data_IF_016248863644
#
_entry.id   IF_016248863644
#
_cell.length_a   1.000
_cell.length_b   1.000
_cell.length_c   1.000
_cell.angle_alpha   90.00
_cell.angle_beta   90.00
_cell.angle_gamma   90.00
#
_symmetry.space_group_name_H-M   'P 1'
#
loop_
_entity.id
_entity.type
_entity.pdbx_description
1 polymer ?
#
# COMPACT_ATOMS: atom_id res chain seq x y z
N UNK A 1 0.34 -2.06 22.65
CA UNK A 1 0.08 -1.97 21.64
C UNK A 1 0.90 -2.42 20.44
N UNK A 2 0.68 -3.68 19.67
CA UNK A 2 1.26 -3.90 18.65
C UNK A 2 0.91 -3.09 17.50
N UNK A 3 2.29 -2.31 17.05
CA UNK A 3 2.33 -1.70 16.14
C UNK A 3 2.01 -2.74 15.04
N UNK A 4 1.00 -2.55 13.94
CA UNK A 4 0.86 -3.26 13.05
C UNK A 4 1.78 -2.54 11.85
N UNK A 5 2.86 -3.42 11.13
CA UNK A 5 3.58 -2.61 10.24
C UNK A 5 3.44 -2.89 9.12
N UNK A 6 3.76 -2.12 7.85
CA UNK A 6 3.51 -2.53 6.40
C UNK A 6 4.31 -3.80 6.25
N UNK A 7 3.77 -4.87 5.82
CA UNK A 7 4.34 -5.69 5.07
C UNK A 7 4.18 -6.92 4.24
N UNK A 8 4.93 -7.60 3.30
CA UNK A 8 4.43 -8.33 2.38
C UNK A 8 4.49 -9.84 2.65
N UNK A 9 4.96 -10.30 3.96
CA UNK A 9 5.44 -11.51 3.95
C UNK A 9 3.74 -12.29 4.28
N UNK A 10 2.89 -12.15 4.74
CA UNK A 10 1.71 -12.78 5.01
C UNK A 10 0.89 -12.67 4.55
N UNK A 11 1.08 -12.01 3.05
CA UNK A 11 0.01 -12.09 2.37
C UNK A 11 0.04 -12.62 0.99
N UNK A 12 -1.29 -13.36 0.65
CA UNK A 12 -1.49 -14.07 -0.35
C UNK A 12 -1.24 -13.59 -1.97
N UNK A 13 -0.47 -14.45 -2.81
CA UNK A 13 -0.51 -14.25 -3.76
C UNK A 13 -1.51 -13.24 -4.72
N UNK A 14 -0.25 -11.94 -4.80
CA UNK A 14 -1.65 -11.39 -5.98
C UNK A 14 -0.86 -11.09 -7.23
N UNK A 15 -1.66 -11.54 -8.46
CA UNK A 15 -1.53 -11.12 -9.52
C UNK A 15 -1.59 -10.27 -9.94
N UNK A 16 -2.67 -9.51 -9.41
CA UNK A 16 -2.73 -7.86 -10.18
C UNK A 16 -1.19 -6.87 -9.63
N UNK A 17 -1.11 -6.24 -10.97
CA UNK A 17 -0.39 -5.01 -10.34
C UNK A 17 -0.13 -4.22 -9.68
N UNK A 18 1.34 -3.97 -8.92
CA UNK A 18 1.16 -3.11 -7.99
C UNK A 18 1.28 -1.82 -7.97
N UNK A 19 0.43 -0.70 -8.29
CA UNK A 19 -0.16 0.18 -8.71
C UNK A 19 0.39 1.43 -8.09
N UNK A 20 -0.19 1.48 -6.85
CA UNK A 20 -0.31 1.95 -5.45
C UNK A 20 1.03 1.94 -4.31
N UNK A 21 1.46 2.67 -4.04
CA UNK A 21 2.48 2.89 -3.04
C UNK A 21 1.94 3.05 -1.63
N UNK A 22 1.92 2.37 -0.51
CA UNK A 22 1.68 3.00 0.80
C UNK A 22 2.89 3.02 1.63
N UNK A 23 2.33 4.02 2.66
CA UNK A 23 3.78 3.95 3.66
C UNK A 23 2.65 3.69 5.00
N UNK A 24 3.63 3.76 6.14
CA UNK A 24 3.26 3.51 7.27
C UNK A 24 3.81 4.72 7.96
N UNK A 25 3.28 4.98 9.07
CA UNK A 25 3.66 5.81 10.51
C UNK A 25 5.59 5.62 10.82
N UNK A 26 5.55 3.61 10.44
CA UNK A 26 7.07 4.15 10.73
C UNK A 26 8.47 4.32 9.69
N UNK A 27 7.48 4.47 8.50
CA UNK A 27 8.18 4.69 7.19
C UNK A 27 8.08 3.44 6.52
N UNK A 28 7.80 2.64 6.42
CA UNK A 28 7.85 1.20 5.78
C UNK A 28 6.90 1.34 4.60
N UNK A 29 7.60 0.82 3.32
CA UNK A 29 6.54 1.54 2.34
C UNK A 29 6.58 0.00 1.41
N UNK A 30 5.53 0.11 1.27
CA UNK A 30 5.48 -1.15 0.13
C UNK A 30 4.28 -0.78 -1.09
N UNK A 31 4.66 -1.09 -2.43
CA UNK A 31 3.74 -1.48 -3.59
C UNK A 31 2.64 -2.31 -3.46
N UNK A 32 1.26 -1.89 -4.17
CA UNK A 32 0.14 -2.97 -3.96
C UNK A 32 -0.87 -2.48 -5.04
N UNK A 33 -1.33 -3.44 -5.33
CA UNK A 33 -2.67 -3.44 -6.29
C UNK A 33 -3.80 -2.59 -5.49
N UNK A 34 -4.73 -2.04 -6.04
CA UNK A 34 -5.60 -1.39 -5.21
C UNK A 34 -6.33 -1.63 -4.11
N UNK A 35 -6.50 -2.82 -4.55
CA UNK A 35 -7.32 -3.63 -3.17
C UNK A 35 -6.39 -3.94 -2.35
N UNK A 36 -5.03 -4.36 -2.39
CA UNK A 36 -4.38 -4.35 -1.53
C UNK A 36 -3.70 -3.23 -0.64
N UNK A 37 -4.08 -2.13 -1.47
CA UNK A 37 -3.53 -0.87 -0.70
C UNK A 37 -4.74 0.06 0.31
N UNK A 38 -6.47 -0.55 -0.12
CA UNK A 38 -7.28 -0.30 0.23
C UNK A 38 -7.39 -1.05 1.91
N UNK A 39 -6.96 -2.57 1.63
CA UNK A 39 -6.62 -3.05 3.38
C UNK A 39 -5.89 -2.49 4.07
N UNK A 40 -4.87 -2.46 3.31
CA UNK A 40 -3.41 -1.64 4.47
C UNK A 40 -3.74 -0.38 4.65
N UNK A 41 -4.10 0.56 4.03
CA UNK A 41 -5.15 1.62 4.68
C UNK A 41 -5.81 1.62 5.76
N UNK A 42 -6.63 0.12 5.41
CA UNK A 42 -7.63 0.29 7.07
C UNK A 42 -7.00 -0.60 7.95
N UNK A 43 -6.42 -1.44 7.89
CA UNK A 43 -5.47 -2.51 8.62
C UNK A 43 -4.34 -1.60 9.52
N UNK A 44 -3.31 -1.24 8.82
CA UNK A 44 -1.98 -0.49 9.40
C UNK A 44 -2.33 0.99 9.56
N UNK A 45 -2.28 1.10 11.35
CA UNK A 45 -2.22 2.28 12.02
C UNK A 45 -1.69 3.67 11.04
N UNK A 46 -2.50 4.56 10.76
CA UNK A 46 -1.44 5.67 9.63
C UNK A 46 -1.29 5.32 8.73
N UNK A 47 -1.15 4.11 7.83
CA UNK A 47 -0.95 4.19 6.93
C UNK A 47 -1.72 5.20 5.59
N UNK A 48 -1.04 5.77 4.30
CA UNK A 48 -0.99 6.87 3.50
C UNK A 48 -0.57 6.04 2.33
N UNK A 49 -1.55 6.38 1.51
CA UNK A 49 -0.67 6.77 -0.23
C UNK A 49 0.33 7.39 -0.12
N UNK A 50 1.45 7.30 -0.40
CA UNK A 50 2.83 7.83 -0.90
C UNK A 50 2.59 8.09 -2.25
N UNK A 51 1.99 7.09 -3.28
CA UNK A 51 2.11 7.15 -4.85
C UNK A 51 1.10 6.37 -5.69
N UNK A 52 0.45 6.72 -6.64
CA UNK A 52 -0.60 6.24 -7.28
C UNK A 52 -0.41 6.20 -8.74
N UNK A 53 0.31 5.43 -9.60
CA UNK A 53 0.86 5.48 -10.60
C UNK A 53 -0.08 5.25 -11.66
N UNK A 54 -1.54 5.25 -11.11
CA UNK A 54 -3.06 5.55 -12.84
C UNK A 54 -2.75 6.77 -12.44
N UNK A 55 -2.70 7.68 -11.22
CA UNK A 55 -2.75 9.46 -11.37
C UNK A 55 -1.68 9.90 -11.84
N UNK A 56 -0.46 9.10 -11.96
CA UNK A 56 0.90 9.64 -12.60
C UNK A 56 0.51 9.62 -14.38
N UNK A 57 -0.05 8.76 -14.91
CA UNK A 57 -0.10 8.09 -16.28
C UNK A 57 -0.72 9.64 -17.15
N UNK A 58 -1.75 10.50 -16.29
CA UNK A 58 -2.67 11.53 -16.39
C UNK A 58 -1.79 12.65 -16.73
N UNK A 59 -0.99 13.23 -17.62
CA UNK A 59 -0.46 14.02 -17.66
C UNK A 59 -0.34 14.39 -19.08
N UNK A 60 -0.99 16.13 -19.44
CA UNK A 60 -1.53 15.87 -20.93
C UNK A 60 0.40 16.34 -21.92
#
# INVERSE_FOLDING_TARGET
MNACILTTADQPNCTLPGVVEVVDLSGQRAWGCPTHAIRALRAVEGARIARDLRQEGEQP
#
